data_IF_731263732633
#
_entry.id   IF_731263732633
#
_cell.length_a   1.000
_cell.length_b   1.000
_cell.length_c   1.000
_cell.angle_alpha   90.00
_cell.angle_beta   90.00
_cell.angle_gamma   90.00
#
_symmetry.space_group_name_H-M   'P 1'
#
loop_
_entity.id
_entity.type
_entity.pdbx_description
1 polymer ?
#
# COMPACT_ATOMS: atom_id res chain seq x y z
N UNK A 1 15.51 -7.61 6.49
CA UNK A 1 16.52 -6.28 7.21
C UNK A 1 16.17 -5.57 8.19
N UNK A 2 16.37 -6.05 9.78
CA UNK A 2 15.47 -4.76 10.48
C UNK A 2 16.24 -3.31 10.46
N UNK A 3 15.98 -2.45 9.85
CA UNK A 3 16.07 -0.91 10.05
C UNK A 3 15.78 -0.49 11.98
N UNK A 4 16.75 -0.87 13.02
CA UNK A 4 16.18 -0.21 13.64
C UNK A 4 17.20 0.83 14.13
N UNK A 5 16.88 2.27 14.46
CA UNK A 5 17.17 3.28 14.50
C UNK A 5 17.19 3.86 15.84
N UNK A 6 17.69 4.51 17.04
CA UNK A 6 17.50 4.78 18.15
C UNK A 6 17.58 6.41 18.30
N UNK A 7 15.82 6.71 18.20
CA UNK A 7 15.86 8.50 18.14
C UNK A 7 15.40 8.92 19.42
N UNK A 8 15.66 10.55 19.47
CA UNK A 8 14.66 10.80 20.25
C UNK A 8 13.56 11.49 20.20
N UNK A 9 13.09 11.57 21.44
CA UNK A 9 11.74 12.62 21.05
C UNK A 9 11.89 13.91 21.38
N UNK A 10 11.32 15.22 20.27
CA UNK A 10 10.82 16.64 21.06
C UNK A 10 10.00 16.72 21.46
N UNK A 11 10.09 17.73 21.87
CA UNK A 11 8.69 18.44 22.22
C UNK A 11 8.29 19.71 21.62
N UNK A 12 7.30 19.82 21.28
CA UNK A 12 6.76 21.26 20.78
C UNK A 12 5.48 21.79 21.46
N UNK A 13 5.64 22.05 22.79
CA UNK A 13 4.68 22.69 23.80
C UNK A 13 3.84 21.14 24.35
N UNK A 14 2.41 21.41 23.79
CA UNK A 14 1.87 19.85 24.02
C UNK A 14 1.98 18.77 23.15
N UNK A 15 2.79 19.08 22.30
CA UNK A 15 3.09 18.01 21.02
C UNK A 15 4.33 17.32 21.43
N UNK A 16 4.25 16.26 21.03
CA UNK A 16 5.56 15.26 21.01
C UNK A 16 5.76 15.15 19.71
N UNK A 17 7.10 15.27 18.71
CA UNK A 17 7.53 15.13 17.62
C UNK A 17 8.75 14.14 17.28
N UNK A 18 8.60 13.02 16.60
CA UNK A 18 9.00 11.88 16.46
C UNK A 18 9.86 12.17 14.86
N UNK A 19 10.96 12.48 14.65
CA UNK A 19 12.13 12.42 13.44
C UNK A 19 12.38 11.35 13.20
N UNK A 20 11.72 11.05 11.61
CA UNK A 20 12.15 9.77 11.14
C UNK A 20 12.96 9.65 10.27
N UNK A 21 14.45 8.70 10.56
CA UNK A 21 15.60 9.16 9.85
C UNK A 21 15.16 8.42 8.31
N UNK A 22 16.29 9.19 7.78
CA UNK A 22 16.16 8.02 6.05
C UNK A 22 15.68 7.51 5.77
N UNK A 23 16.48 6.06 6.31
CA UNK A 23 16.84 4.76 6.51
C UNK A 23 15.14 4.01 7.23
N UNK A 24 14.01 5.02 7.32
CA UNK A 24 12.60 4.51 7.94
C UNK A 24 12.03 5.43 7.42
N UNK A 25 12.14 6.30 5.71
CA UNK A 25 10.86 6.84 5.44
C UNK A 25 10.11 6.22 4.85
N UNK A 26 8.85 6.67 5.33
CA UNK A 26 7.78 6.31 4.64
C UNK A 26 7.39 6.85 3.04
N UNK A 27 6.90 6.00 2.52
CA UNK A 27 6.58 6.39 1.07
C UNK A 27 5.79 7.60 0.87
N UNK A 28 4.44 7.23 1.69
CA UNK A 28 3.94 8.58 1.95
C UNK A 28 3.61 9.91 3.08
N UNK A 29 2.70 10.73 2.51
CA UNK A 29 3.01 11.59 3.30
C UNK A 29 1.69 11.89 4.34
N UNK A 30 0.87 11.43 4.47
CA UNK A 30 -0.06 10.92 5.76
C UNK A 30 0.04 9.86 6.15
N UNK A 31 -0.40 9.51 7.67
CA UNK A 31 0.32 8.32 8.40
C UNK A 31 -0.76 7.79 9.20
N UNK A 32 -1.34 6.78 9.58
CA UNK A 32 -2.34 6.13 10.86
C UNK A 32 -1.08 6.46 11.96
N UNK A 33 -1.57 6.97 13.29
CA UNK A 33 -0.67 6.15 14.73
C UNK A 33 -2.13 5.58 15.34
N UNK A 34 -1.41 4.56 15.83
CA UNK A 34 -2.03 3.78 17.23
C UNK A 34 -1.33 3.19 17.51
N UNK A 35 -1.84 3.68 18.66
CA UNK A 35 -0.95 2.36 20.06
C UNK A 35 -1.47 1.53 20.92
N UNK A 36 -0.30 0.39 21.08
CA UNK A 36 -0.91 -0.66 21.18
C UNK A 36 0.61 -1.33 22.62
N UNK A 37 -0.38 -0.95 23.58
CA UNK A 37 0.27 -1.18 24.89
C UNK A 37 0.85 -0.09 24.99
N UNK A 38 2.58 -0.29 24.95
CA UNK A 38 3.88 0.24 25.31
C UNK A 38 4.20 0.54 24.10
N UNK A 39 3.56 0.01 22.70
CA UNK A 39 4.76 1.23 21.50
C UNK A 39 3.32 1.34 20.77
N UNK A 40 3.63 2.33 20.41
CA UNK A 40 3.35 4.05 18.76
C UNK A 40 3.36 2.68 17.67
N UNK A 41 2.58 3.04 16.88
CA UNK A 41 3.01 2.19 15.27
C UNK A 41 2.01 3.19 14.33
N UNK A 42 3.16 3.22 13.22
CA UNK A 42 2.67 4.26 12.11
C UNK A 42 2.80 3.70 11.67
N UNK A 43 1.66 3.79 10.68
CA UNK A 43 1.26 2.53 9.51
C UNK A 43 1.11 4.14 8.14
N UNK A 44 1.36 4.05 7.00
CA UNK A 44 1.52 5.13 5.95
C UNK A 44 -0.18 4.96 5.12
N UNK A 45 -0.64 5.97 5.18
CA UNK A 45 -1.93 6.04 4.55
C UNK A 45 -1.92 6.04 2.92
N UNK A 46 -2.20 4.71 2.31
CA UNK A 46 -1.90 4.65 0.50
C UNK A 46 -2.62 5.39 -0.18
N UNK A 47 -1.97 6.93 -0.30
CA UNK A 47 -2.69 7.38 -1.26
C UNK A 47 -3.59 6.42 -3.03
N UNK A 48 -4.70 6.05 -2.58
CA UNK A 48 -5.43 5.53 -3.28
C UNK A 48 -4.51 3.94 -3.56
N UNK A 49 -5.40 3.01 -3.29
CA UNK A 49 -5.13 1.52 -3.69
C UNK A 49 -5.78 1.35 -5.15
N UNK A 50 -5.20 0.44 -5.63
CA UNK A 50 -5.47 0.21 -7.10
C UNK A 50 -6.79 -0.65 -6.38
N UNK A 51 -7.44 -1.08 -5.51
CA UNK A 51 -8.32 -1.56 -5.20
C UNK A 51 -9.46 -0.20 -5.09
N UNK A 52 -9.13 0.92 -3.80
CA UNK A 52 -9.85 1.73 -4.11
C UNK A 52 -10.16 2.83 -5.18
N UNK A 53 -9.29 2.41 -6.35
CA UNK A 53 -9.73 2.81 -7.68
C UNK A 53 -10.73 1.70 -8.80
N UNK A 54 -10.31 0.60 -8.18
CA UNK A 54 -11.48 -0.40 -9.48
C UNK A 54 -12.36 -0.61 -8.51
N UNK A 55 -12.83 -0.70 -7.10
CA UNK A 55 -14.09 0.16 -6.89
C UNK A 55 -14.98 1.20 -7.03
N UNK A 56 -14.01 2.30 -7.79
CA UNK A 56 -14.88 3.48 -8.51
C UNK A 56 -15.44 3.35 -9.78
N UNK A 57 -15.24 2.12 -10.36
CA UNK A 57 -15.46 2.23 -11.86
C UNK A 57 -16.83 1.63 -11.65
N UNK A 58 -17.39 1.63 -12.73
CA UNK A 58 -18.49 1.34 -12.79
C UNK A 58 -18.70 -0.06 -13.38
N UNK A 59 -19.97 -0.74 -13.03
CA UNK A 59 -20.08 -2.06 -13.99
C UNK A 59 -20.20 -2.08 -15.23
N UNK A 60 -19.15 -3.09 -16.35
CA UNK A 60 -18.90 -2.88 -17.53
C UNK A 60 -20.31 -3.87 -18.23
N UNK A 61 -20.78 -3.10 -19.10
CA UNK A 61 -22.50 -3.54 -19.02
C UNK A 61 -22.22 -4.57 -20.86
N UNK A 62 -21.29 -3.99 -21.91
CA UNK A 62 -20.51 -4.78 -22.86
C UNK A 62 -20.19 -6.08 -22.12
N UNK A 63 -20.82 -7.17 -23.55
CA UNK A 63 -20.25 -8.48 -23.41
C UNK A 63 -18.35 -8.52 -24.18
N UNK A 64 -18.07 -8.81 -22.80
CA UNK A 64 -16.55 -9.62 -23.42
C UNK A 64 -16.81 -10.03 -24.98
N UNK A 65 -16.12 -9.65 -25.95
CA UNK A 65 -15.94 -10.71 -27.63
C UNK A 65 -14.93 -11.77 -27.12
N UNK A 66 -15.51 -12.65 -27.95
CA UNK A 66 -14.89 -13.70 -28.14
C UNK A 66 -13.51 -14.15 -28.05
N UNK A 67 -12.14 -13.56 -27.21
CA UNK A 67 -11.25 -13.32 -27.43
C UNK A 67 -10.50 -14.70 -28.17
N UNK A 68 -10.80 -16.25 -28.04
CA UNK A 68 -10.58 -17.13 -29.00
C UNK A 68 -10.82 -17.04 -30.20
N UNK A 69 -11.90 -16.71 -31.10
CA UNK A 69 -12.32 -15.97 -31.98
C UNK A 69 -10.99 -16.44 -33.10
N UNK A 70 -10.97 -17.04 -33.61
CA UNK A 70 -9.79 -17.00 -34.83
C UNK A 70 -8.30 -17.94 -34.03
N UNK A 71 -8.44 -17.89 -33.09
CA UNK A 71 -6.62 -18.93 -32.43
C UNK A 71 -6.70 -20.24 -32.91
N UNK A 72 -5.86 -20.52 -33.20
CA UNK A 72 -5.68 -21.98 -33.24
C UNK A 72 -5.69 -22.65 -31.96
N UNK A 73 -6.27 -23.66 -32.41
CA UNK A 73 -5.76 -24.79 -30.77
C UNK A 73 -4.41 -25.11 -29.88
N UNK A 74 -4.85 -25.33 -28.78
CA UNK A 74 -3.57 -25.01 -27.85
C UNK A 74 -2.81 -26.25 -28.65
N UNK A 75 -1.06 -26.02 -28.79
CA UNK A 75 -0.53 -27.13 -28.72
C UNK A 75 -0.48 -28.29 -27.66
N UNK A 76 -0.24 -29.51 -28.25
CA UNK A 76 -0.33 -30.80 -27.10
C UNK A 76 0.65 -30.60 -26.09
N UNK A 77 0.31 -31.11 -24.93
CA UNK A 77 1.18 -30.91 -23.49
C UNK A 77 2.50 -32.28 -24.00
N UNK A 78 3.20 -31.40 -23.89
CA UNK A 78 4.37 -32.40 -24.22
C UNK A 78 5.33 -33.08 -22.39
N UNK A 79 5.23 -33.93 -22.00
CA UNK A 79 5.55 -34.17 -20.58
C UNK A 79 7.15 -35.53 -21.19
#
# INVERSE_FOLDING_TARGET
MQNLCQVSLLTSGQEQVLTIPPELALSSTEVLLRKEGHRLIIEPISSGSLISLLTTLPDITDNFPDIDEGLLPLDDITF
#
